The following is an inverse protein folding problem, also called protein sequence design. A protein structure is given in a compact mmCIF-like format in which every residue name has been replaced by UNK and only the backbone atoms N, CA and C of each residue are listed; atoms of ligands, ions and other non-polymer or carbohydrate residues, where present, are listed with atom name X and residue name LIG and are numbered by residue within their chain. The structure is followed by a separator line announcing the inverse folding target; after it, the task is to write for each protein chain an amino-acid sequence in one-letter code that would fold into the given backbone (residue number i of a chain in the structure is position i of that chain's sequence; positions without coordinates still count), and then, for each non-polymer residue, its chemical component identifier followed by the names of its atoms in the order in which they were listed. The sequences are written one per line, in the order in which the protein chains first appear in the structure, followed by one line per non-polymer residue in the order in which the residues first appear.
data_IF_041372151229
#
_entry.id   IF_041372151229
#
_cell.length_a   1.000
_cell.length_b   1.000
_cell.length_c   1.000
_cell.angle_alpha   90.00
_cell.angle_beta   90.00
_cell.angle_gamma   90.00
#
_symmetry.space_group_name_H-M   'P 1'
#
loop_
_entity.id
_entity.type
_entity.pdbx_description
1 polymer ?
#
# COMPACT_ATOMS: atom_id res chain seq x y z
N UNK A 1 -0.94 -5.96 -2.67
CA UNK A 1 -0.85 -4.94 -3.67
C UNK A 1 -2.16 -4.89 -4.49
N UNK A 2 -2.24 -5.82 -5.09
CA UNK A 2 -3.57 -5.87 -6.06
C UNK A 2 -4.91 -5.62 -4.94
N UNK A 3 -4.84 -6.37 -3.57
CA UNK A 3 -5.76 -5.75 -2.91
C UNK A 3 -6.38 -4.29 -2.39
N UNK A 4 -5.04 -3.88 -1.65
CA UNK A 4 -4.77 -2.42 -1.61
C UNK A 4 -5.20 -1.17 -2.48
N UNK A 5 -4.72 -1.70 -3.77
CA UNK A 5 -5.68 -1.00 -4.99
C UNK A 5 -6.91 -0.97 -5.31
N UNK A 6 -7.58 -2.33 -5.13
CA UNK A 6 -9.28 -2.34 -4.71
C UNK A 6 -9.52 -1.77 -4.07
N UNK A 7 -8.94 -1.34 -2.58
CA UNK A 7 -9.79 -0.69 -1.07
C UNK A 7 -9.28 0.50 -2.12
N UNK A 8 -8.23 1.12 -2.06
CA UNK A 8 -7.62 2.32 -2.91
C UNK A 8 -8.85 3.08 -3.70
N UNK A 9 -9.17 2.19 -4.34
CA UNK A 9 -10.08 2.90 -5.55
C UNK A 9 -11.48 2.64 -5.29
N UNK A 10 -12.00 2.11 -4.12
CA UNK A 10 -13.13 1.73 -3.62
C UNK A 10 -13.29 3.15 -2.65
N UNK A 11 -11.89 3.50 -2.02
CA UNK A 11 -12.25 4.43 -1.03
C UNK A 11 -12.43 5.69 -1.44
N UNK A 12 -11.25 6.33 -2.90
CA UNK A 12 -11.82 7.05 -3.89
C UNK A 12 -12.79 7.57 -4.56
N UNK A 13 -13.56 6.32 -4.82
CA UNK A 13 -15.02 6.44 -5.06
C UNK A 13 -16.04 6.51 -3.94
N UNK A 14 -15.96 6.04 -2.68
CA UNK A 14 -16.61 6.38 -1.78
C UNK A 14 -16.50 8.32 -1.61
N UNK A 15 -15.00 8.55 -1.49
CA UNK A 15 -15.34 10.03 -1.18
C UNK A 15 -15.77 10.81 -2.34
N UNK A 16 -15.53 10.58 -3.53
CA UNK A 16 -16.54 10.83 -4.55
C UNK A 16 -18.09 11.34 -4.66
N UNK A 17 -18.61 10.23 -3.93
CA UNK A 17 -19.95 10.00 -3.92
C UNK A 17 -20.20 10.75 -2.12
N UNK A 18 -19.21 11.24 -1.54
CA UNK A 18 -19.73 12.02 -0.20
C UNK A 18 -19.05 13.49 -0.41
N UNK A 19 -18.63 13.79 -1.46
CA UNK A 19 -18.68 15.15 -2.68
C UNK A 19 -17.12 16.21 -2.13
N UNK A 20 -16.26 14.60 -2.00
CA UNK A 20 -14.91 14.57 -1.85
C UNK A 20 -14.18 14.38 -3.46
N UNK A 21 -14.47 14.68 -4.68
CA UNK A 21 -13.85 14.94 -5.64
C UNK A 21 -11.95 15.04 -5.74
N UNK A 22 -11.38 14.25 -6.19
CA UNK A 22 -9.79 14.22 -6.04
C UNK A 22 -9.42 13.43 -7.11
N UNK A 23 -8.60 14.73 -8.09
CA UNK A 23 -8.10 14.56 -9.57
C UNK A 23 -6.95 13.85 -9.10
N UNK A 24 -6.25 13.80 -7.86
CA UNK A 24 -4.87 13.46 -7.62
C UNK A 24 -4.69 12.04 -7.89
N UNK A 25 -3.72 11.33 -7.90
CA UNK A 25 -3.62 9.70 -8.05
C UNK A 25 -3.62 9.31 -6.25
N UNK A 26 -3.80 8.56 -6.11
CA UNK A 26 -3.96 7.87 -4.86
C UNK A 26 -2.50 7.46 -4.22
N UNK A 27 -1.89 7.39 -3.07
CA UNK A 27 -0.31 7.38 -3.20
C UNK A 27 -0.46 6.23 -2.45
N UNK A 28 0.10 4.84 -2.91
CA UNK A 28 0.67 3.29 -2.15
C UNK A 28 2.06 3.45 -1.47
N UNK A 29 2.23 3.52 -0.52
CA UNK A 29 3.62 3.19 0.17
C UNK A 29 3.66 1.73 0.14
N UNK A 30 4.56 1.28 -0.44
CA UNK A 30 5.67 -0.13 -0.59
C UNK A 30 6.90 -0.29 -0.44
N UNK A 31 7.27 -1.37 0.59
CA UNK A 31 8.68 -1.54 0.81
C UNK A 31 9.26 -2.69 -0.28
N UNK A 32 8.29 -3.42 -0.90
CA UNK A 32 8.84 -4.52 -2.22
C UNK A 32 9.19 -3.75 -3.74
N UNK A 33 10.34 -3.46 -3.52
CA UNK A 33 10.65 -2.82 -5.07
C UNK A 33 10.38 -3.90 -5.89
N UNK A 34 10.87 -4.88 -6.03
CA UNK A 34 10.44 -5.85 -6.73
C UNK A 34 8.98 -5.56 -7.07
N UNK A 35 8.07 -5.68 -6.45
CA UNK A 35 6.67 -5.39 -6.67
C UNK A 35 6.20 -3.84 -7.27
N UNK A 36 6.88 -2.89 -6.88
CA UNK A 36 7.19 -1.45 -7.72
C UNK A 36 7.57 -1.43 -8.96
N UNK A 37 8.61 -2.78 -9.20
CA UNK A 37 8.98 -2.48 -10.44
C UNK A 37 8.60 -3.50 -11.26
N UNK A 38 7.71 -4.49 -10.68
CA UNK A 38 6.72 -5.30 -11.85
C UNK A 38 5.65 -4.81 -12.12
N UNK A 39 4.95 -3.92 -11.13
CA UNK A 39 3.75 -3.37 -11.45
C UNK A 39 3.65 -2.55 -12.77
N UNK A 40 4.63 -1.88 -12.82
CA UNK A 40 5.06 -1.32 -14.49
C UNK A 40 5.38 -1.63 -15.77
N UNK A 41 5.92 -3.08 -15.67
CA UNK A 41 6.74 -4.33 -16.49
C UNK A 41 6.46 -5.65 -16.76
N UNK A 42 6.51 -5.52 -17.84
CA UNK A 42 6.03 -6.86 -18.31
C UNK A 42 6.74 -7.69 -18.98
N UNK A 43 8.36 -7.86 -18.25
CA UNK A 43 9.51 -8.60 -18.46
C UNK A 43 8.75 -9.70 -17.57
N UNK A 44 8.51 -10.72 -17.23
CA UNK A 44 7.62 -11.92 -16.30
C UNK A 44 6.90 -13.33 -17.22
N UNK A 45 7.21 -13.54 -18.40
CA UNK A 45 6.90 -14.69 -18.80
C UNK A 45 7.28 -15.86 -18.28
N UNK A 46 6.19 -17.06 -18.29
CA UNK A 46 5.82 -18.25 -17.65
C UNK A 46 6.01 -19.10 -16.27
N UNK A 47 6.03 -18.26 -15.32
CA UNK A 47 6.13 -18.67 -14.02
C UNK A 47 5.04 -18.73 -13.08
N UNK A 48 3.84 -17.81 -13.14
CA UNK A 48 2.62 -17.49 -12.20
C UNK A 48 1.62 -16.58 -12.90
N UNK A 49 0.79 -18.05 -13.14
CA UNK A 49 -0.75 -17.85 -13.62
C UNK A 49 -2.01 -16.61 -12.83
N UNK A 50 -1.53 -17.02 -11.84
CA UNK A 50 -2.34 -15.92 -10.82
C UNK A 50 -1.59 -14.81 -10.40
N UNK A 51 -0.53 -14.20 -10.21
CA UNK A 51 0.05 -13.39 -9.91
C UNK A 51 -0.16 -12.63 -11.08
N UNK A 52 -0.08 -12.93 -12.36
CA UNK A 52 -0.22 -12.07 -13.82
C UNK A 52 -1.47 -11.23 -13.42
N UNK A 53 -2.64 -11.91 -13.32
CA UNK A 53 -3.89 -10.73 -13.11
C UNK A 53 -3.89 -10.05 -11.74
N UNK A 54 -3.41 -10.27 -11.09
CA UNK A 54 -3.35 -8.86 -9.75
C UNK A 54 -2.74 -8.03 -10.53
N UNK A 55 -0.95 -8.22 -11.24
CA UNK A 55 0.14 -7.29 -11.64
C UNK A 55 -0.72 -6.55 -12.64
N UNK A 56 -1.17 -7.39 -13.45
CA UNK A 56 -1.96 -6.69 -14.93
C UNK A 56 -3.40 -5.18 -13.96
N UNK A 57 -3.37 -6.06 -13.10
CA UNK A 57 -4.66 -4.61 -12.46
C UNK A 57 -3.84 -3.80 -11.69
N UNK A 58 -3.18 -4.10 -11.08
CA UNK A 58 -2.09 -3.38 -10.50
C UNK A 58 -1.37 -2.08 -11.28
N UNK A 59 -0.92 -2.85 -12.64
CA UNK A 59 -0.27 -1.86 -13.62
C UNK A 59 -1.39 -0.80 -14.45
N UNK A 60 -2.49 -1.71 -14.89
CA UNK A 60 -3.39 -0.61 -15.11
C UNK A 60 -3.77 0.86 -14.08
N UNK A 61 -4.09 0.22 -12.95
CA UNK A 61 -3.97 1.65 -12.39
C UNK A 61 -3.19 2.32 -12.16
N UNK A 62 -1.81 2.12 -12.62
CA UNK A 62 -0.55 3.34 -11.94
C UNK A 62 -0.51 3.96 -13.58
N UNK A 63 -0.17 2.85 -14.62
CA UNK A 63 -0.41 3.45 -15.91
C UNK A 63 -1.68 4.65 -16.05
N UNK A 64 -2.87 4.34 -15.49
CA UNK A 64 -4.37 5.43 -15.97
C UNK A 64 -3.59 6.49 -14.57
N UNK A 65 -2.69 6.18 -13.88
CA UNK A 65 -2.36 7.51 -12.97
C UNK A 65 -3.60 7.65 -12.02
N UNK A 66 -4.26 6.83 -11.33
CA UNK A 66 -5.01 6.35 -10.71
C UNK A 66 -4.49 6.20 -9.36
N UNK A 67 -3.62 5.57 -9.43
CA UNK A 67 -2.19 4.72 -8.00
C UNK A 67 -1.10 5.27 -8.65
N UNK A 68 -0.37 6.28 -7.16
CA UNK A 68 0.71 5.97 -7.53
C UNK A 68 1.67 5.43 -6.72
N UNK A 69 2.75 4.62 -6.88
CA UNK A 69 2.95 3.63 -6.11
C UNK A 69 4.71 4.59 -5.62
N UNK A 70 5.16 4.57 -4.40
CA UNK A 70 6.43 4.85 -3.40
C UNK A 70 6.91 3.82 -3.14
N UNK A 71 8.11 4.08 -2.85
CA UNK A 71 9.14 3.07 -2.12
C UNK A 71 8.64 3.51 -0.83
N UNK A 72 9.08 2.78 0.26
CA UNK A 72 8.85 3.22 1.59
C UNK A 72 10.05 2.16 2.11
N UNK A 73 10.79 2.53 3.46
CA UNK A 73 12.13 1.05 3.52
C UNK A 73 10.72 0.31 4.83
N UNK A 74 11.17 -0.57 4.98
CA UNK A 74 10.59 -1.76 5.72
C UNK A 74 10.62 -1.64 7.10
N UNK A 75 11.81 -0.63 7.67
CA UNK A 75 11.44 -0.02 8.89
C UNK A 75 10.78 0.84 9.22
N UNK A 76 9.84 1.24 8.00
CA UNK A 76 8.88 2.94 8.10
C UNK A 76 7.96 2.41 7.43
N UNK A 77 7.52 1.08 7.24
CA UNK A 77 6.08 0.68 6.49
C UNK A 77 5.30 0.36 7.87
N UNK A 78 4.01 1.53 7.63
CA UNK A 78 3.29 1.06 8.74
C UNK A 78 2.31 -0.27 9.12
N UNK A 79 2.16 -0.70 7.13
CA UNK A 79 1.24 -1.19 7.48
C UNK A 79 2.00 -3.23 8.30
N UNK A 80 3.34 -2.99 7.99
CA UNK A 80 3.81 -4.26 8.88
C UNK A 80 3.30 -4.51 10.40
N UNK A 81 2.79 -2.99 10.70
CA UNK A 81 2.40 -3.54 12.38
C UNK A 81 1.46 -4.70 12.28
N UNK A 82 0.72 -5.14 11.56
CA UNK A 82 -0.99 -4.95 11.44
C UNK A 82 -0.44 -7.04 10.35
N UNK A 83 0.25 -6.70 10.05
CA UNK A 83 0.72 -7.99 8.77
C UNK A 83 2.35 -8.94 9.68
N UNK A 84 3.15 -8.29 10.37
CA UNK A 84 4.55 -9.11 10.70
C UNK A 84 4.45 -8.80 11.99
N UNK A 85 5.28 -9.88 12.37
CA UNK A 85 5.46 -9.65 14.24
C UNK A 85 6.99 -9.17 14.02
N UNK A 86 7.02 -7.82 15.28
CA UNK A 86 8.36 -7.35 15.50
C UNK A 86 8.56 -7.61 17.10
N UNK A 87 10.55 -7.44 16.88
CA UNK A 87 10.81 -6.95 18.33
C UNK A 87 10.55 -5.96 19.05
N UNK A 88 9.88 -5.51 20.16
CA UNK A 88 9.17 -4.34 21.10
C UNK A 88 9.64 -3.16 20.45
N UNK A 89 10.85 -3.14 20.73
CA UNK A 89 11.88 -1.40 19.88
C UNK A 89 10.85 -1.69 19.06
N UNK A 90 11.29 -1.83 17.66
CA UNK A 90 10.77 -2.01 16.00
C UNK A 90 9.37 -1.69 16.41
N UNK A 91 8.29 -2.44 16.96
CA UNK A 91 6.64 -2.36 16.86
C UNK A 91 6.94 -0.79 17.57
N UNK A 92 7.18 -0.74 19.16
CA UNK A 92 7.20 0.40 19.52
C UNK A 92 7.08 1.75 18.38
N UNK A 93 8.42 2.00 17.82
CA UNK A 93 8.24 2.63 17.06
C UNK A 93 8.07 2.85 16.02
N UNK A 94 7.07 1.95 15.30
CA UNK A 94 5.93 2.14 14.36
C UNK A 94 4.92 2.42 14.56
N UNK A 95 4.28 1.93 16.50
CA UNK A 95 2.93 2.05 16.67
C UNK A 95 2.96 3.60 16.98
N UNK A 96 4.55 4.77 17.33
CA UNK A 96 4.42 5.65 17.71
C UNK A 96 4.05 6.58 16.38
N UNK A 97 4.26 6.31 15.40
CA UNK A 97 4.14 6.91 14.22
C UNK A 97 2.83 7.14 13.80
N UNK A 98 1.32 5.81 14.32
CA UNK A 98 -0.03 5.86 13.89
C UNK A 98 -0.59 6.71 15.18
N UNK A 99 0.25 7.42 15.82
CA UNK A 99 -0.24 8.31 16.85
C UNK A 99 -1.02 7.73 17.98
N UNK A 100 -0.38 6.33 17.77
CA UNK A 100 -1.27 5.59 19.48
C UNK A 100 -0.39 5.87 20.34
N UNK A 101 -1.09 6.81 21.89
CA UNK A 101 -0.88 6.85 22.74
C UNK A 101 -0.62 5.47 23.63
N UNK A 102 0.75 5.52 24.27
CA UNK A 102 0.94 3.83 25.11
C UNK A 102 -0.25 3.83 26.18
N UNK A 103 -1.38 2.62 26.05
CA UNK A 103 -2.65 2.38 26.29
C UNK A 103 -1.83 1.92 27.82
N UNK A 104 -0.61 1.93 28.73
CA UNK A 104 -0.60 2.14 29.78
C UNK A 104 0.31 3.38 30.38
N UNK A 105 0.34 4.22 29.70
CA UNK A 105 0.21 5.38 30.52
C UNK A 105 -1.06 6.52 30.97
N UNK A 106 -1.21 6.35 32.50
CA UNK A 106 -1.96 6.99 32.99
C UNK A 106 -1.97 8.40 32.73
N UNK A 107 -3.45 9.05 32.26
CA UNK A 107 -3.38 10.59 31.74
C UNK A 107 -3.17 11.45 33.14
#
# INVERSE_FOLDING_TARGET
MASTSCELIWLKSLLFDLGFPSNEPMFMLCDNQTAMHIAPNLVFHDRMKHIEVDCHYVRAQVQSNVIHTHYTRSNTQLADVFTKSFPTVQFMRIMSKLGSRNPVDPA
#
